data_IF_648635607044
#
_entry.id   IF_648635607044
#
_cell.length_a   1.000
_cell.length_b   1.000
_cell.length_c   1.000
_cell.angle_alpha   90.00
_cell.angle_beta   90.00
_cell.angle_gamma   90.00
#
_symmetry.space_group_name_H-M   'P 1'
#
loop_
_entity.id
_entity.type
_entity.pdbx_description
1 polymer ?
#
# COMPACT_ATOMS: atom_id res chain seq x y z
N UNK A 1 -2.57 19.48 4.75
CA UNK A 1 -1.50 19.94 4.26
C UNK A 1 -0.17 19.73 4.59
N UNK A 2 -0.30 19.21 5.65
CA UNK A 2 1.45 19.50 6.29
C UNK A 2 1.35 17.47 6.80
N UNK A 3 0.36 16.95 6.06
CA UNK A 3 0.83 15.63 5.77
C UNK A 3 1.23 15.49 4.93
N UNK A 4 0.93 15.79 3.54
CA UNK A 4 1.15 15.43 2.06
C UNK A 4 2.60 15.93 2.07
N UNK A 5 3.23 17.43 2.65
CA UNK A 5 4.83 17.30 2.78
C UNK A 5 5.41 16.49 3.16
N UNK A 6 5.58 15.56 4.62
CA UNK A 6 5.90 14.71 5.15
C UNK A 6 6.14 13.18 4.09
N UNK A 7 4.61 13.02 3.24
CA UNK A 7 5.20 12.13 1.97
C UNK A 7 6.01 12.39 1.39
N UNK A 8 5.70 13.50 0.56
CA UNK A 8 6.53 14.11 -0.45
C UNK A 8 7.81 13.92 -0.43
N UNK A 9 8.41 14.44 1.10
CA UNK A 9 9.89 14.35 1.23
C UNK A 9 10.48 13.25 1.45
N UNK A 10 9.50 12.15 2.46
CA UNK A 10 9.89 10.89 2.24
C UNK A 10 10.30 9.86 1.05
N UNK A 11 9.15 10.07 0.03
CA UNK A 11 9.86 9.85 -1.57
C UNK A 11 10.72 10.29 -2.13
N UNK A 12 10.78 11.65 -2.06
CA UNK A 12 11.88 12.05 -3.05
C UNK A 12 13.20 11.45 -2.00
N UNK A 13 13.29 11.48 -0.51
CA UNK A 13 14.47 10.88 0.09
C UNK A 13 14.90 9.62 -0.25
N UNK A 14 13.91 8.57 -1.15
CA UNK A 14 13.90 7.26 -1.30
C UNK A 14 14.33 7.31 -2.62
N UNK A 15 14.15 8.34 -3.97
CA UNK A 15 14.12 8.26 -4.95
C UNK A 15 15.63 8.21 -5.05
N UNK A 16 15.68 9.69 -4.36
CA UNK A 16 17.15 10.00 -4.43
C UNK A 16 18.26 8.82 -3.71
N UNK A 17 17.73 7.75 -3.11
CA UNK A 17 18.63 6.76 -2.92
C UNK A 17 18.62 5.44 -3.96
N UNK A 18 17.63 6.11 -4.95
CA UNK A 18 17.74 5.08 -6.28
C UNK A 18 18.36 5.55 -7.06
N UNK A 19 19.09 7.03 -7.08
CA UNK A 19 19.21 7.78 -8.09
C UNK A 19 18.15 8.02 -9.43
N UNK A 20 16.90 8.02 -8.75
CA UNK A 20 15.87 8.71 -9.21
C UNK A 20 15.44 10.34 -8.90
N UNK A 21 14.70 11.06 -9.80
CA UNK A 21 14.15 12.40 -9.63
C UNK A 21 12.77 12.29 -9.14
N UNK A 22 12.49 13.40 -8.15
CA UNK A 22 10.67 13.54 -7.94
C UNK A 22 10.43 14.18 -9.13
N UNK A 23 9.85 13.67 -10.15
CA UNK A 23 9.27 14.33 -11.35
C UNK A 23 8.03 14.59 -11.11
N UNK A 24 7.13 15.84 -11.39
CA UNK A 24 5.91 16.31 -11.35
C UNK A 24 4.66 15.30 -11.53
N UNK A 25 5.04 14.24 -12.31
CA UNK A 25 4.20 13.21 -12.48
C UNK A 25 4.20 12.05 -11.23
N UNK A 26 4.81 11.80 -10.68
CA UNK A 26 5.79 11.30 -10.12
C UNK A 26 4.89 11.72 -8.64
N UNK A 27 5.33 12.76 -8.31
CA UNK A 27 4.64 13.78 -7.51
C UNK A 27 3.01 13.94 -7.07
N UNK A 28 2.58 14.20 -8.59
CA UNK A 28 0.83 13.78 -8.84
C UNK A 28 0.52 12.33 -8.56
N UNK A 29 0.69 11.45 -8.77
CA UNK A 29 1.04 10.25 -8.38
C UNK A 29 0.52 10.03 -7.16
N UNK A 30 2.04 10.46 -6.02
CA UNK A 30 1.67 10.01 -4.82
C UNK A 30 0.63 11.01 -4.27
N UNK A 31 0.17 12.17 -4.59
CA UNK A 31 -1.06 13.21 -3.95
C UNK A 31 -2.20 12.30 -4.18
N UNK A 32 -2.03 12.09 -5.84
CA UNK A 32 -3.62 11.31 -5.61
C UNK A 32 -3.55 10.32 -5.26
N UNK A 33 -2.65 9.10 -5.59
CA UNK A 33 -3.17 8.05 -4.21
C UNK A 33 -3.10 7.88 -2.76
N UNK A 34 -2.90 9.84 -1.99
CA UNK A 34 -2.88 10.03 -0.59
C UNK A 34 -4.63 10.72 -0.54
N UNK A 35 -5.54 10.47 -1.45
CA UNK A 35 -6.77 10.99 -1.50
C UNK A 35 -7.52 9.15 -1.48
N UNK A 36 -7.27 8.27 -1.82
CA UNK A 36 -8.07 7.40 -1.32
C UNK A 36 -7.86 6.47 0.17
N UNK A 37 -9.43 6.59 0.38
CA UNK A 37 -9.38 6.48 2.30
C UNK A 37 -9.33 4.72 2.40
N UNK A 38 -9.69 4.11 0.96
CA UNK A 38 -9.63 2.17 1.44
C UNK A 38 -8.42 1.63 0.17
N UNK A 39 -8.41 0.73 -0.22
CA UNK A 39 -7.84 0.09 -1.22
C UNK A 39 -8.34 0.56 -2.50
N UNK A 40 -7.32 0.65 -3.14
CA UNK A 40 -7.29 0.56 -4.48
C UNK A 40 -6.37 0.26 -5.55
N UNK A 41 -7.32 0.10 -6.94
CA UNK A 41 -5.89 -0.43 -7.87
C UNK A 41 -5.31 0.45 -8.47
N UNK A 42 -4.43 -0.03 -9.72
CA UNK A 42 -3.74 0.83 -10.34
C UNK A 42 -5.02 1.71 -11.66
N UNK A 43 -6.26 1.18 -12.01
CA UNK A 43 -6.77 2.04 -12.89
C UNK A 43 -7.62 2.91 -12.27
N UNK A 44 -8.13 1.98 -10.80
CA UNK A 44 -9.08 3.37 -10.32
C UNK A 44 -7.98 4.56 -9.99
N UNK A 45 -6.59 4.52 -10.00
CA UNK A 45 -6.34 5.80 -9.84
C UNK A 45 -6.01 6.36 -10.88
N UNK A 46 -5.88 5.80 -12.19
CA UNK A 46 -6.00 6.78 -13.03
C UNK A 46 -7.21 7.04 -13.61
N UNK A 47 -8.46 6.42 -13.41
CA UNK A 47 -9.52 6.93 -13.86
C UNK A 47 -9.73 8.03 -12.46
N UNK A 48 -9.26 8.15 -11.51
CA UNK A 48 -9.15 9.37 -10.65
C UNK A 48 -8.63 10.55 -11.05
N UNK A 49 -7.20 10.13 -11.62
CA UNK A 49 -6.20 11.61 -12.56
C UNK A 49 -7.14 11.92 -13.05
N UNK A 50 -7.67 11.23 -14.32
CA UNK A 50 -7.99 11.82 -15.74
C UNK A 50 -9.28 12.42 -15.46
N UNK A 51 -10.50 12.34 -14.37
CA UNK A 51 -11.46 13.00 -13.83
C UNK A 51 -10.60 14.37 -13.11
N UNK A 52 -9.93 14.26 -12.80
CA UNK A 52 -9.56 15.40 -12.37
C UNK A 52 -8.68 16.03 -12.81
N UNK A 53 -8.60 16.12 -14.10
CA UNK A 53 -7.93 16.81 -15.59
C UNK A 53 -6.90 16.44 -15.55
N UNK A 54 -5.87 16.05 -14.93
CA UNK A 54 -4.24 15.10 -14.83
C UNK A 54 -4.03 14.82 -16.19
N UNK A 55 -3.28 15.26 -17.23
CA UNK A 55 -2.73 14.29 -18.10
C UNK A 55 -1.59 13.26 -17.23
N UNK A 56 -1.95 11.87 -17.63
CA UNK A 56 -1.05 11.12 -16.74
C UNK A 56 -1.28 9.84 -18.28
N UNK A 57 -0.38 8.74 -18.24
CA UNK A 57 -0.63 7.77 -18.69
C UNK A 57 -0.38 6.64 -17.91
N UNK A 58 -1.11 5.53 -18.17
CA UNK A 58 -1.01 4.04 -17.59
C UNK A 58 0.46 3.93 -17.14
N UNK A 59 1.35 4.12 -18.46
CA UNK A 59 2.96 3.82 -17.80
C UNK A 59 3.68 3.85 -16.78
N UNK A 60 2.73 5.63 -16.56
CA UNK A 60 3.68 6.34 -15.46
C UNK A 60 3.07 6.01 -14.37
N UNK A 61 1.81 5.34 -14.31
CA UNK A 61 1.27 5.02 -12.58
C UNK A 61 1.61 3.98 -12.41
N UNK A 62 1.86 2.86 -13.28
CA UNK A 62 2.32 1.30 -13.21
C UNK A 62 3.88 1.28 -12.92
N UNK A 63 4.93 2.45 -13.47
CA UNK A 63 6.09 2.49 -13.18
C UNK A 63 6.18 3.20 -11.54
N UNK A 64 5.10 4.26 -11.26
CA UNK A 64 5.42 5.21 -9.70
C UNK A 64 4.89 4.40 -8.43
N UNK A 65 4.03 3.38 -8.91
CA UNK A 65 3.25 2.60 -7.49
C UNK A 65 4.55 1.93 -7.30
N UNK A 66 5.26 1.03 -7.91
CA UNK A 66 6.20 -0.03 -6.92
C UNK A 66 6.88 0.74 -6.41
N UNK A 67 7.49 1.96 -6.68
CA UNK A 67 8.65 2.82 -5.60
C UNK A 67 7.91 3.33 -5.22
N UNK A 68 6.81 3.76 -4.64
CA UNK A 68 5.36 3.92 -3.51
C UNK A 68 5.57 2.96 -2.58
N UNK A 69 5.76 1.76 -2.72
CA UNK A 69 5.40 0.80 -2.22
C UNK A 69 6.83 0.49 -1.48
N UNK A 70 8.06 0.70 -2.06
CA UNK A 70 9.37 0.36 -1.91
C UNK A 70 9.96 1.45 -0.91
N UNK A 71 9.15 2.58 -1.21
CA UNK A 71 9.66 3.72 0.06
C UNK A 71 8.73 3.78 1.47
N UNK A 72 8.00 2.65 1.34
CA UNK A 72 6.82 2.30 2.57
C UNK A 72 6.03 3.39 2.72
N UNK A 73 5.55 4.27 1.52
CA UNK A 73 4.40 5.15 1.47
C UNK A 73 3.01 3.98 1.19
N UNK A 74 3.05 3.29 0.22
CA UNK A 74 2.34 2.27 -0.19
C UNK A 74 2.17 0.90 0.51
N UNK A 75 1.68 0.51 0.62
CA UNK A 75 1.79 -0.94 1.23
C UNK A 75 0.41 -1.93 -0.38
N UNK A 76 1.21 -2.96 -0.45
CA UNK A 76 0.61 -4.28 -1.54
C UNK A 76 -0.77 -5.25 -0.74
N UNK A 77 -1.33 -5.53 -1.49
CA UNK A 77 -2.49 -6.34 -1.02
C UNK A 77 -2.88 -7.55 -2.45
N UNK A 78 -2.77 -8.87 -2.44
CA UNK A 78 -3.03 -9.31 -3.42
C UNK A 78 -4.52 -9.73 -3.02
N UNK A 79 -5.89 -9.65 -3.58
CA UNK A 79 -6.83 -9.82 -3.68
C UNK A 79 -7.00 -11.89 -4.51
N UNK A 80 -8.41 -12.28 -3.85
CA UNK A 80 -8.31 -13.77 -4.33
C UNK A 80 -8.37 -13.95 -6.19
N UNK A 81 -8.28 -13.32 -6.57
CA UNK A 81 -7.77 -12.76 -8.43
C UNK A 81 -6.85 -12.52 -8.50
N UNK A 82 -5.62 -12.40 -8.04
CA UNK A 82 -4.11 -12.17 -8.49
C UNK A 82 -4.16 -10.58 -8.60
N UNK A 83 -5.43 -9.93 -8.30
CA UNK A 83 -4.96 -8.32 -8.87
C UNK A 83 -4.41 -7.95 -7.15
N UNK A 84 -3.69 -6.70 -8.06
CA UNK A 84 -2.95 -5.97 -7.02
C UNK A 84 -3.87 -4.78 -6.56
N UNK A 85 -3.98 -4.38 -5.00
CA UNK A 85 -4.59 -3.11 -4.64
C UNK A 85 -3.29 -2.63 -3.71
N UNK A 86 -3.57 -1.33 -3.71
CA UNK A 86 -2.79 -0.33 -2.96
C UNK A 86 -3.71 0.14 -1.94
N UNK A 87 -2.92 0.61 -0.43
CA UNK A 87 -3.31 1.26 0.80
C UNK A 87 -2.40 2.08 1.08
N UNK A 88 -2.60 3.32 1.87
CA UNK A 88 -1.62 3.60 2.35
C UNK A 88 -1.10 3.29 3.30
N UNK A 89 0.40 3.26 3.57
CA UNK A 89 0.63 2.99 4.77
C UNK A 89 0.78 3.53 5.91
N UNK A 90 -0.20 3.65 6.70
CA UNK A 90 0.24 4.25 8.07
C UNK A 90 1.21 3.85 8.85
N UNK A 91 1.66 5.25 9.44
CA UNK A 91 2.98 5.09 10.52
C UNK A 91 2.55 3.76 11.13
N UNK A 92 4.06 2.67 11.40
CA UNK A 92 4.51 1.63 12.00
C UNK A 92 2.89 1.28 13.11
N UNK A 93 2.34 1.92 13.12
CA UNK A 93 1.57 1.92 14.52
C UNK A 93 -0.01 1.19 14.34
N UNK A 94 -0.17 0.77 12.63
CA UNK A 94 -1.24 0.36 12.21
C UNK A 94 -1.40 -0.76 11.61
N UNK A 95 -0.15 -1.44 11.75
CA UNK A 95 0.04 -3.04 11.11
C UNK A 95 -1.47 -3.81 11.26
N UNK A 96 -2.34 -3.96 10.42
CA UNK A 96 -3.57 -4.47 10.46
C UNK A 96 -3.52 -5.58 9.63
N UNK A 97 -4.41 -6.76 9.65
CA UNK A 97 -3.82 -7.64 9.12
C UNK A 97 -5.68 -8.05 8.50
N UNK A 98 -5.68 -8.49 7.09
CA UNK A 98 -6.56 -8.57 6.18
C UNK A 98 -7.29 -10.22 6.21
N UNK A 99 -8.52 -10.25 6.42
CA UNK A 99 -9.17 -11.49 5.88
C UNK A 99 -9.67 -11.21 4.47
N UNK A 100 -9.42 -11.90 3.16
CA UNK A 100 -9.83 -11.81 2.11
C UNK A 100 -10.84 -13.01 1.88
N UNK A 101 -11.84 -12.73 1.61
CA UNK A 101 -12.73 -13.57 0.75
C UNK A 101 -12.85 -13.75 -0.56
N UNK A 102 -11.89 -15.57 -0.86
CA UNK A 102 -11.78 -15.98 -2.07
C UNK A 102 -12.81 -15.90 -3.13
N UNK A 103 -13.96 -15.68 -2.87
CA UNK A 103 -15.07 -15.14 -4.04
C UNK A 103 -15.76 -14.07 -4.44
N UNK A 104 -16.01 -13.21 -2.95
CA UNK A 104 -16.22 -11.77 -3.60
C UNK A 104 -15.22 -10.59 -3.65
N UNK A 105 -14.34 -11.10 -3.05
CA UNK A 105 -12.88 -10.82 -2.90
C UNK A 105 -13.02 -9.75 -2.08
N UNK A 106 -14.43 -9.60 -0.85
CA UNK A 106 -13.95 -8.57 0.39
C UNK A 106 -13.09 -8.67 1.12
N UNK A 107 -12.51 -7.58 1.63
CA UNK A 107 -11.35 -7.00 2.27
C UNK A 107 -11.94 -6.82 4.05
N UNK A 108 -11.46 -7.26 5.10
CA UNK A 108 -11.86 -6.85 5.85
C UNK A 108 -10.27 -6.97 6.73
N UNK A 109 -10.12 -5.62 7.46
CA UNK A 109 -9.42 -5.46 8.11
C UNK A 109 -9.60 -5.58 9.46
N UNK A 110 -8.70 -6.00 10.32
CA UNK A 110 -8.52 -6.02 11.81
C UNK A 110 -7.34 -6.44 12.35
N UNK A 111 -7.36 -6.01 13.39
CA UNK A 111 -5.72 -6.00 14.32
C UNK A 111 -5.85 -7.04 15.58
N UNK A 112 -4.40 -7.76 15.55
CA UNK A 112 -4.55 -9.10 16.69
C UNK A 112 -2.80 -8.24 17.19
N UNK A 113 -2.96 -7.81 18.26
CA UNK A 113 -1.67 -7.39 18.94
C UNK A 113 -0.89 -8.81 19.23
N UNK A 114 -1.34 -9.52 19.65
CA UNK A 114 -0.89 -11.15 20.02
C UNK A 114 0.20 -11.34 18.51
N UNK A 115 -0.18 -11.45 17.62
CA UNK A 115 0.09 -11.90 16.08
C UNK A 115 1.49 -11.15 16.30
N UNK A 116 1.61 -9.80 16.22
CA UNK A 116 2.51 -8.82 16.39
C UNK A 116 3.84 -9.12 17.75
N UNK A 117 3.05 -9.29 18.64
CA UNK A 117 4.10 -9.68 20.01
C UNK A 117 5.02 -11.60 19.10
N UNK A 118 3.79 -12.17 18.99
CA UNK A 118 4.67 -13.15 18.39
C UNK A 118 5.23 -13.17 17.48
N UNK A 119 5.75 -12.33 15.98
CA UNK A 119 6.40 -12.22 15.17
C UNK A 119 7.63 -11.33 15.87
N UNK A 120 7.51 -10.37 16.32
CA UNK A 120 8.68 -10.35 17.07
C UNK A 120 9.67 -11.13 17.83
N UNK A 121 8.74 -11.97 18.86
CA UNK A 121 9.42 -13.23 19.37
C UNK A 121 10.15 -13.97 18.51
N UNK A 122 9.77 -14.48 17.37
CA UNK A 122 9.98 -15.31 16.28
C UNK A 122 11.63 -14.49 15.95
N UNK A 123 11.40 -13.13 15.12
CA UNK A 123 12.45 -12.66 15.08
C UNK A 123 13.45 -12.78 15.94
N UNK A 124 13.57 -12.36 16.88
CA UNK A 124 14.47 -12.47 18.29
C UNK A 124 14.93 -13.84 17.72
N UNK A 125 14.26 -14.89 18.62
CA UNK A 125 14.68 -16.67 18.52
C UNK A 125 15.56 -17.01 17.26
N UNK A 126 15.14 -15.95 16.00
CA UNK A 126 16.28 -16.31 14.75
C UNK A 126 17.46 -15.12 14.87
N UNK A 127 17.44 -14.83 15.39
CA UNK A 127 18.31 -13.57 15.70
C UNK A 127 18.12 -12.91 13.80
N UNK A 128 16.99 -12.50 13.96
CA UNK A 128 16.81 -12.14 12.72
C UNK A 128 16.13 -10.71 12.50
N UNK A 129 16.20 -9.37 11.84
CA UNK A 129 15.56 -8.22 11.95
C UNK A 129 14.92 -7.88 10.75
N UNK A 130 12.93 -8.02 11.63
CA UNK A 130 12.28 -8.15 10.41
C UNK A 130 11.39 -6.64 10.47
N UNK A 131 12.00 -6.51 8.94
CA UNK A 131 11.21 -5.32 8.62
C UNK A 131 9.87 -4.82 8.07
N UNK A 132 9.47 -5.60 7.65
CA UNK A 132 7.99 -5.65 7.59
C UNK A 132 7.29 -6.96 7.66
N UNK A 133 6.08 -6.80 7.88
CA UNK A 133 5.38 -8.65 8.10
C UNK A 133 3.68 -8.35 7.00
N UNK A 134 3.41 -9.43 6.77
CA UNK A 134 2.26 -9.47 6.19
C UNK A 134 1.60 -10.51 7.14
N UNK A 135 0.07 -10.46 7.23
CA UNK A 135 -0.77 -11.19 7.85
C UNK A 135 -1.94 -11.17 6.94
N UNK A 136 -2.43 -12.15 6.20
CA UNK A 136 -3.88 -12.51 5.58
C UNK A 136 -4.09 -13.92 5.55
N UNK A 137 -5.79 -13.64 5.93
CA UNK A 137 -6.46 -14.95 6.23
C UNK A 137 -7.40 -14.94 4.45
N UNK A 138 -6.77 -15.95 3.84
CA UNK A 138 -7.79 -16.06 3.00
C UNK A 138 -9.26 -17.09 2.95
N UNK A 139 -10.37 -17.21 2.76
CA UNK A 139 -11.74 -18.38 3.06
C UNK A 139 -12.81 -17.56 2.56
N UNK A 140 -13.89 -17.91 3.22
CA UNK A 140 -15.29 -17.48 2.55
C UNK A 140 -16.22 -16.45 3.62
N UNK A 141 -16.18 -15.65 2.97
CA UNK A 141 -16.69 -14.34 4.51
C UNK A 141 -18.52 -14.75 4.28
N UNK A 142 -19.11 -14.12 5.43
CA UNK A 142 -20.43 -14.66 5.84
C UNK A 142 -21.51 -14.75 4.87
N UNK A 143 -21.23 -13.79 3.62
CA UNK A 143 -22.39 -14.26 2.38
C UNK A 143 -21.94 -14.89 1.62
N UNK A 144 -20.46 -15.65 1.55
CA UNK A 144 -20.28 -16.87 0.70
C UNK A 144 -20.09 -17.93 0.92
N UNK A 145 -20.26 -18.18 1.97
CA UNK A 145 -20.11 -19.46 2.76
C UNK A 145 -21.08 -20.35 3.05
#
# INVERSE_FOLDING_TARGET
MKKSRKQIRKFKDYLETQNLRLTTERQLVLEQSLAFQTHFRADDLLFQMIANGHKTSKATIYRTLPLLVKSGLLSEIIDANNNVLYEFAHDNTSQHAHLICIQCSQIIEFQDPEVKDRQREICHTHNFQGIKYRYEILGYCSHCR
#
